data_IF_356113132864
#
_entry.id   IF_356113132864
#
_cell.length_a   1.000
_cell.length_b   1.000
_cell.length_c   1.000
_cell.angle_alpha   90.00
_cell.angle_beta   90.00
_cell.angle_gamma   90.00
#
_symmetry.space_group_name_H-M   'P 1'
#
loop_
_entity.id
_entity.type
_entity.pdbx_description
1 polymer ?
#
# COMPACT_ATOMS: atom_id res chain seq x y z
N UNK A 1 -13.57 13.30 -10.19
CA UNK A 1 -13.17 11.83 -9.62
C UNK A 1 -11.68 11.50 -9.22
N UNK A 2 -10.72 11.88 -10.07
CA UNK A 2 -9.07 11.87 -9.46
C UNK A 2 -9.10 13.27 -10.00
N UNK A 3 -8.58 14.06 -8.47
CA UNK A 3 -7.98 15.43 -8.66
C UNK A 3 -6.06 14.96 -8.45
N UNK A 4 -5.61 15.65 -9.70
CA UNK A 4 -4.01 15.77 -9.85
C UNK A 4 -2.98 16.24 -8.47
N UNK A 5 -3.64 17.31 -7.83
CA UNK A 5 -2.87 17.49 -6.78
C UNK A 5 -3.29 16.65 -5.80
N UNK A 6 -4.53 15.91 -5.19
CA UNK A 6 -4.52 15.05 -4.39
C UNK A 6 -3.77 13.87 -4.76
N UNK A 7 -3.61 13.84 -6.02
CA UNK A 7 -3.15 12.18 -6.32
C UNK A 7 -1.56 12.71 -5.74
N UNK A 8 -0.70 13.96 -6.19
CA UNK A 8 0.52 14.02 -6.11
C UNK A 8 0.75 13.69 -4.94
N UNK A 9 -0.23 14.42 -3.97
CA UNK A 9 0.14 14.68 -2.49
C UNK A 9 -0.02 13.22 -1.69
N UNK A 10 -1.06 12.30 -1.93
CA UNK A 10 -1.32 10.90 -1.98
C UNK A 10 0.12 10.16 -1.91
N UNK A 11 0.33 10.16 -3.21
CA UNK A 11 1.92 9.22 -3.48
C UNK A 11 3.13 9.58 -2.81
N UNK A 12 2.51 11.54 -2.86
CA UNK A 12 4.18 11.75 -2.10
C UNK A 12 4.13 11.33 -0.75
N UNK A 13 2.97 11.41 0.57
CA UNK A 13 2.66 11.11 1.85
C UNK A 13 3.04 9.66 1.52
N UNK A 14 2.52 8.48 0.36
CA UNK A 14 2.88 7.30 1.01
C UNK A 14 4.10 6.99 0.40
N UNK A 15 5.17 7.88 -0.31
CA UNK A 15 6.56 7.28 -0.30
C UNK A 15 7.08 7.51 1.22
N UNK A 16 6.47 9.14 1.75
CA UNK A 16 7.12 9.24 2.94
C UNK A 16 6.95 8.33 4.11
N UNK A 17 5.64 7.83 4.02
CA UNK A 17 4.85 6.73 5.12
C UNK A 17 5.58 5.26 4.93
N UNK A 18 5.94 5.12 3.86
CA UNK A 18 6.94 3.54 3.55
C UNK A 18 8.29 4.15 4.03
N UNK A 19 8.39 5.03 3.87
CA UNK A 19 10.16 5.67 4.09
C UNK A 19 9.61 5.18 5.81
N UNK A 20 9.19 5.70 6.60
CA UNK A 20 9.12 5.71 8.46
C UNK A 20 8.76 4.11 8.21
N UNK A 21 8.11 3.24 7.77
CA UNK A 21 7.81 1.64 8.37
C UNK A 21 9.17 1.45 7.93
N UNK A 22 10.22 1.45 6.54
CA UNK A 22 11.61 0.95 6.99
C UNK A 22 12.32 1.74 7.93
N UNK A 23 12.38 2.67 8.39
CA UNK A 23 13.16 3.31 9.68
C UNK A 23 12.77 2.83 10.87
N UNK A 24 11.14 2.32 11.03
CA UNK A 24 10.78 1.69 11.88
C UNK A 24 11.85 0.16 12.28
N UNK A 25 11.19 -0.09 10.91
CA UNK A 25 11.69 -1.81 10.87
C UNK A 25 13.44 -1.76 11.48
N UNK A 26 13.91 -1.02 11.03
CA UNK A 26 15.45 -1.01 10.93
C UNK A 26 15.91 -0.36 12.78
N UNK A 27 14.77 0.51 13.32
CA UNK A 27 15.04 0.64 14.61
C UNK A 27 15.00 -0.14 15.39
N UNK A 28 13.67 -1.40 15.52
CA UNK A 28 13.80 -3.05 16.05
C UNK A 28 15.09 -3.49 15.84
N UNK A 29 15.90 -3.59 14.97
CA UNK A 29 17.34 -4.56 14.48
C UNK A 29 18.20 -3.40 15.39
N UNK A 30 18.09 -2.52 15.55
CA UNK A 30 18.82 -1.91 16.63
C UNK A 30 18.46 -1.57 18.34
N UNK A 31 17.52 -2.50 18.42
CA UNK A 31 16.41 -2.32 19.50
C UNK A 31 15.93 -1.25 20.46
N UNK A 32 15.78 0.51 19.54
CA UNK A 32 15.16 1.36 19.59
C UNK A 32 13.88 1.57 20.23
N UNK A 33 13.14 0.12 19.74
CA UNK A 33 11.47 0.37 19.56
C UNK A 33 11.48 -1.46 19.73
N UNK A 34 11.03 -1.67 20.76
CA UNK A 34 10.04 -3.17 21.31
C UNK A 34 9.31 -3.40 20.02
N UNK A 35 8.93 -4.54 19.99
CA UNK A 35 7.48 -5.30 18.64
C UNK A 35 6.21 -4.73 19.34
N UNK A 36 6.45 -4.76 20.51
CA UNK A 36 5.20 -4.37 21.43
C UNK A 36 4.53 -3.27 21.52
N UNK A 37 5.19 -2.65 21.99
CA UNK A 37 5.08 -0.86 21.67
C UNK A 37 4.99 -0.32 19.55
N UNK A 38 5.35 -0.71 19.43
CA UNK A 38 4.87 -0.73 17.71
C UNK A 38 3.61 -1.29 17.25
N UNK A 39 3.23 -2.56 17.74
CA UNK A 39 2.27 -3.36 17.67
C UNK A 39 0.82 -2.63 18.42
N UNK A 40 1.05 -2.04 19.24
CA UNK A 40 0.13 -1.05 20.02
C UNK A 40 -0.05 0.12 19.18
N UNK A 41 1.06 0.47 18.65
CA UNK A 41 0.82 2.22 17.85
C UNK A 41 0.39 1.30 16.64
N UNK A 42 0.57 0.83 15.83
CA UNK A 42 0.17 0.41 14.46
C UNK A 42 -1.44 -0.05 13.90
N UNK A 43 -1.76 -0.40 14.92
CA UNK A 43 -3.07 -0.91 14.57
C UNK A 43 -4.12 -0.38 14.69
N UNK A 44 -4.05 1.06 14.84
CA UNK A 44 -5.37 2.17 15.19
C UNK A 44 -4.86 3.44 14.38
N UNK A 45 -5.64 4.10 13.82
CA UNK A 45 -5.17 4.97 12.99
C UNK A 45 -4.92 6.44 13.76
N UNK A 46 -5.62 6.37 15.30
CA UNK A 46 -5.88 7.25 16.07
C UNK A 46 -4.64 6.87 17.06
N UNK A 47 -3.78 5.98 17.59
CA UNK A 47 -2.63 5.16 17.88
C UNK A 47 -1.63 6.06 17.07
N UNK A 48 -1.77 5.68 16.12
CA UNK A 48 -0.57 6.03 14.88
C UNK A 48 -0.57 7.41 14.57
N UNK A 49 -1.45 8.59 14.86
CA UNK A 49 -1.54 9.41 15.02
C UNK A 49 -0.80 10.17 16.06
N UNK A 50 -0.95 9.51 17.14
CA UNK A 50 -0.67 10.19 18.66
C UNK A 50 0.84 10.28 18.40
N UNK A 51 1.45 8.96 18.23
CA UNK A 51 2.93 8.24 18.13
C UNK A 51 3.20 9.42 17.17
N UNK A 52 3.12 9.54 15.96
CA UNK A 52 3.72 10.75 14.92
C UNK A 52 4.01 12.02 15.96
N UNK A 53 2.75 12.26 16.00
CA UNK A 53 2.56 13.86 16.56
C UNK A 53 3.94 13.92 17.71
N UNK A 54 3.68 12.66 18.89
CA UNK A 54 4.66 13.18 19.80
C UNK A 54 6.12 12.64 19.71
N UNK A 55 6.47 12.18 18.60
CA UNK A 55 7.87 12.19 18.20
C UNK A 55 8.17 12.47 16.98
N UNK A 56 7.58 13.36 16.35
CA UNK A 56 7.53 14.37 15.19
C UNK A 56 9.30 14.73 14.55
N UNK A 57 9.65 15.34 15.92
CA UNK A 57 10.71 15.59 15.87
C UNK A 57 12.03 14.76 16.08
N UNK A 58 11.55 13.88 16.12
CA UNK A 58 12.55 12.10 16.24
C UNK A 58 12.77 11.56 14.69
N UNK A 59 11.56 11.98 13.97
CA UNK A 59 11.31 10.98 13.23
C UNK A 59 12.39 11.59 12.15
N UNK A 60 13.36 10.72 10.95
CA UNK A 60 13.32 11.33 10.09
C UNK A 60 13.60 12.53 9.09
N UNK A 61 14.31 13.83 8.84
CA UNK A 61 13.79 14.48 7.91
C UNK A 61 13.11 14.29 6.60
N UNK A 62 13.60 13.46 6.24
CA UNK A 62 12.91 12.64 4.54
C UNK A 62 11.60 12.25 4.85
N UNK A 63 11.00 11.51 5.96
CA UNK A 63 9.68 10.55 6.16
C UNK A 63 8.76 11.81 6.90
N UNK A 64 9.35 13.32 7.10
CA UNK A 64 8.42 14.28 7.69
C UNK A 64 7.05 14.61 6.92
N UNK A 65 5.92 14.50 6.86
CA UNK A 65 4.59 15.03 6.28
C UNK A 65 5.16 16.87 6.60
N UNK A 66 4.27 17.29 5.86
CA UNK A 66 3.35 18.70 6.38
C UNK A 66 2.77 18.71 7.64
N UNK A 67 2.91 19.24 8.81
CA UNK A 67 2.07 19.27 9.97
C UNK A 67 0.53 19.13 9.71
N UNK A 68 0.01 19.47 8.56
CA UNK A 68 -1.72 20.12 8.27
C UNK A 68 -1.41 18.66 7.83
N UNK A 69 -1.00 17.67 7.34
CA UNK A 69 -0.98 16.46 6.67
C UNK A 69 -0.71 15.10 7.77
N UNK A 70 -0.46 15.41 8.83
CA UNK A 70 -0.18 14.08 9.82
C UNK A 70 -1.32 13.38 10.17
N UNK A 71 -2.85 13.62 9.80
CA UNK A 71 -3.73 13.04 9.75
C UNK A 71 -3.84 11.43 8.29
N UNK A 72 -3.83 12.25 7.38
CA UNK A 72 -2.94 11.32 6.14
C UNK A 72 -2.40 10.79 6.35
N UNK A 73 -1.41 10.99 6.52
CA UNK A 73 0.06 10.74 6.65
C UNK A 73 -0.23 9.39 7.81
N UNK A 74 -0.87 9.50 8.98
CA UNK A 74 -0.55 8.39 10.17
C UNK A 74 -1.61 7.40 9.49
N UNK A 75 -2.57 8.27 8.96
CA UNK A 75 -4.06 6.67 8.33
C UNK A 75 -2.74 5.97 7.03
N UNK A 76 -2.19 6.31 6.14
CA UNK A 76 -1.38 5.96 5.42
C UNK A 76 -0.15 4.84 5.94
N UNK A 77 0.10 5.24 6.91
CA UNK A 77 1.13 4.18 7.18
C UNK A 77 0.67 3.50 8.51
N UNK A 78 -0.28 3.51 8.95
CA UNK A 78 -1.27 2.53 9.69
C UNK A 78 -1.86 1.21 8.70
N UNK A 79 -1.81 1.34 7.89
CA UNK A 79 -2.17 0.83 6.41
C UNK A 79 -1.60 0.13 6.14
N UNK A 80 -0.03 0.29 6.17
CA UNK A 80 1.18 -1.23 5.42
C UNK A 80 1.01 -2.40 6.60
N UNK A 81 0.41 -1.58 7.90
CA UNK A 81 1.15 -3.04 9.08
C UNK A 81 -0.26 -3.77 8.63
N UNK A 82 -2.00 -3.09 8.34
CA UNK A 82 -3.38 -3.78 8.46
C UNK A 82 -3.22 -4.48 6.92
N UNK A 83 -2.67 -4.10 5.55
CA UNK A 83 -2.91 -4.33 4.78
C UNK A 83 -1.51 -4.96 3.46
N UNK A 84 -0.32 -4.56 3.84
CA UNK A 84 0.44 -4.53 3.44
C UNK A 84 1.70 -5.58 4.47
N UNK A 85 2.07 -5.46 5.44
CA UNK A 85 3.24 -6.05 5.97
C UNK A 85 2.58 -7.07 7.36
N UNK A 86 3.08 -7.84 7.34
CA UNK A 86 3.20 -8.55 9.23
C UNK A 86 4.42 -8.59 9.51
N UNK A 87 4.24 -7.63 10.91
CA UNK A 87 5.36 -7.76 11.60
C UNK A 87 6.31 -8.72 12.73
N UNK A 88 6.68 -10.14 12.27
CA UNK A 88 7.03 -11.18 12.78
C UNK A 88 8.53 -11.13 13.59
N UNK A 89 8.42 -11.01 15.15
CA UNK A 89 9.44 -10.43 15.88
C UNK A 89 10.37 -11.69 15.56
N UNK A 90 10.18 -13.04 15.15
CA UNK A 90 11.38 -13.62 15.11
C UNK A 90 11.18 -13.82 13.42
N UNK A 91 11.87 -13.25 12.92
CA UNK A 91 11.69 -13.05 11.29
C UNK A 91 13.06 -14.72 11.56
N UNK A 92 12.62 -15.89 10.87
CA UNK A 92 13.26 -16.67 10.96
C UNK A 92 14.73 -16.63 9.55
N UNK A 93 15.06 -17.36 9.33
CA UNK A 93 16.12 -17.21 8.29
C UNK A 93 16.05 -17.35 6.52
N UNK A 94 15.94 -15.97 6.29
CA UNK A 94 15.04 -15.71 5.07
C UNK A 94 16.27 -16.45 3.60
N UNK A 95 15.97 -17.83 3.00
CA UNK A 95 16.70 -18.51 2.24
C UNK A 95 16.93 -17.35 1.14
N UNK A 96 18.16 -17.13 0.93
CA UNK A 96 18.38 -16.41 -0.42
C UNK A 96 18.12 -17.46 -1.15
N UNK A 97 17.32 -17.31 -2.02
CA UNK A 97 17.09 -18.11 -3.24
C UNK A 97 17.22 -17.98 -4.70
N UNK A 98 18.44 -17.62 -5.28
CA UNK A 98 18.53 -16.78 -6.56
C UNK A 98 17.83 -16.95 -7.40
N UNK A 99 16.90 -17.69 -7.17
CA UNK A 99 16.03 -18.44 -8.84
C UNK A 99 14.90 -18.14 -8.08
N UNK A 100 13.94 -17.72 -7.33
CA UNK A 100 13.13 -17.23 -6.54
C UNK A 100 12.68 -16.05 -6.26
N UNK A 101 13.44 -14.83 -6.83
CA UNK A 101 12.86 -13.86 -6.42
C UNK A 101 12.30 -12.52 -7.37
N UNK A 102 11.36 -12.01 -6.36
CA UNK A 102 10.92 -10.83 -7.08
C UNK A 102 11.87 -10.05 -6.95
N UNK A 103 12.64 -9.77 -7.71
CA UNK A 103 13.37 -8.47 -7.65
C UNK A 103 13.17 -7.13 -7.90
N UNK A 104 12.11 -6.66 -7.45
CA UNK A 104 11.58 -5.24 -7.09
C UNK A 104 12.21 -4.56 -5.94
N UNK A 105 12.57 -3.23 -6.44
CA UNK A 105 12.78 -2.45 -4.80
C UNK A 105 11.63 -2.65 -3.78
N UNK A 106 10.61 -3.22 -4.04
CA UNK A 106 10.19 -3.21 -2.56
C UNK A 106 10.68 -5.07 -2.02
N UNK A 107 10.14 -6.19 -3.14
CA UNK A 107 10.93 -7.28 -2.01
C UNK A 107 12.52 -7.75 -2.21
N UNK A 108 13.18 -7.32 -2.55
CA UNK A 108 14.72 -7.12 -2.69
C UNK A 108 15.37 -6.79 -1.39
N UNK A 109 14.36 -5.58 -1.07
CA UNK A 109 14.92 -4.61 0.16
C UNK A 109 14.41 -5.33 1.56
N UNK A 110 13.20 -6.34 1.38
CA UNK A 110 12.62 -7.10 2.38
C UNK A 110 13.84 -7.92 3.13
N UNK A 111 14.93 -8.67 2.34
CA UNK A 111 15.99 -9.34 2.24
C UNK A 111 16.54 -8.58 3.70
N UNK A 112 16.42 -7.30 3.58
CA UNK A 112 17.38 -6.31 4.54
C UNK A 112 16.38 -5.79 5.60
N UNK A 113 15.02 -6.12 5.52
CA UNK A 113 14.12 -5.82 6.61
C UNK A 113 13.58 -7.22 7.10
N UNK A 114 14.16 -7.86 7.99
CA UNK A 114 14.05 -9.34 8.37
C UNK A 114 12.58 -9.28 8.90
N UNK A 115 12.12 -8.55 9.65
CA UNK A 115 10.81 -8.09 10.73
C UNK A 115 9.82 -7.81 9.53
N UNK A 116 10.02 -7.67 8.75
CA UNK A 116 8.54 -6.51 7.41
C UNK A 116 8.67 -8.04 6.67
N UNK A 117 7.41 -8.70 6.82
CA UNK A 117 7.13 -10.03 5.70
C UNK A 117 5.44 -9.34 5.15
N UNK A 118 5.29 -9.57 3.94
CA UNK A 118 4.73 -8.89 2.67
C UNK A 118 3.38 -10.18 3.21
N UNK A 119 2.24 -9.76 3.39
CA UNK A 119 1.20 -10.49 3.57
C UNK A 119 0.96 -11.62 2.22
N UNK A 120 0.42 -12.40 2.93
CA UNK A 120 -0.14 -13.75 1.19
C UNK A 120 -1.52 -13.54 0.96
N UNK A 121 -1.47 -12.73 -0.12
CA UNK A 121 -2.62 -12.78 -1.00
C UNK A 121 -3.40 -13.85 -1.27
N UNK A 122 -4.62 -14.02 -0.56
CA UNK A 122 -5.77 -15.08 -1.23
C UNK A 122 -6.85 -14.69 -1.98
N UNK A 123 -7.27 -15.88 -2.36
CA UNK A 123 -8.75 -15.85 -3.55
C UNK A 123 -9.49 -14.21 -3.18
N UNK A 124 -9.91 -14.62 -2.12
CA UNK A 124 -11.06 -13.54 -1.42
C UNK A 124 -10.26 -11.96 -1.34
N UNK A 125 -8.84 -11.30 -1.15
CA UNK A 125 -8.81 -10.53 -1.51
C UNK A 125 -8.41 -10.14 -2.95
N UNK A 126 -7.97 -11.17 -3.64
CA UNK A 126 -7.92 -10.79 -5.69
C UNK A 126 -9.39 -10.69 -5.62
N UNK A 127 -10.44 -11.05 -5.13
CA UNK A 127 -11.63 -10.98 -5.60
C UNK A 127 -12.33 -9.47 -5.40
N UNK A 128 -11.91 -9.20 -3.88
CA UNK A 128 -11.77 -7.90 -3.47
C UNK A 128 -11.51 -6.47 -4.28
N UNK A 129 -10.20 -7.02 -4.70
CA UNK A 129 -9.88 -6.12 -5.69
C UNK A 129 -10.16 -5.59 -7.14
N UNK A 130 -10.58 -6.79 -7.27
CA UNK A 130 -11.34 -6.81 -8.76
C UNK A 130 -12.65 -6.16 -8.72
N UNK A 131 -13.32 -6.28 -7.57
CA UNK A 131 -14.51 -5.22 -7.25
C UNK A 131 -14.29 -3.85 -7.47
N UNK A 132 -13.15 -3.78 -6.84
CA UNK A 132 -12.50 -2.45 -6.17
C UNK A 132 -12.52 -1.40 -7.68
N UNK A 133 -11.48 -2.45 -8.94
CA UNK A 133 -11.36 -1.68 -10.56
C UNK A 133 -13.00 -1.98 -11.07
N UNK A 134 -14.14 -2.67 -11.09
CA UNK A 134 -15.38 -2.67 -11.39
C UNK A 134 -15.95 -1.31 -10.89
N UNK A 135 -15.78 -1.01 -9.79
CA UNK A 135 -16.75 0.36 -8.68
C UNK A 135 -15.73 1.26 -9.30
N UNK A 136 -14.80 1.14 -9.75
CA UNK A 136 -13.98 2.46 -10.29
C UNK A 136 -14.53 3.00 -11.88
N UNK A 137 -14.23 1.33 -12.47
CA UNK A 137 -15.41 1.64 -13.65
C UNK A 137 -16.87 2.25 -14.06
N UNK A 138 -17.60 1.61 -13.20
CA UNK A 138 -18.83 2.25 -12.71
C UNK A 138 -18.84 3.56 -12.34
N UNK A 139 -18.14 4.11 -11.11
CA UNK A 139 -17.79 5.28 -10.87
C UNK A 139 -18.04 6.33 -12.37
N UNK A 140 -16.34 5.86 -13.36
CA UNK A 140 -16.34 6.50 -14.52
C UNK A 140 -17.47 6.87 -15.14
N UNK A 141 -17.94 5.76 -15.70
CA UNK A 141 -19.23 5.37 -16.74
C UNK A 141 -20.31 6.39 -16.08
N UNK A 142 -20.70 6.74 -14.84
CA UNK A 142 -21.69 7.54 -14.36
C UNK A 142 -21.57 8.76 -14.48
N UNK A 143 -19.75 9.28 -13.74
CA UNK A 143 -19.52 10.53 -13.88
C UNK A 143 -19.34 10.99 -15.44
N UNK A 144 -19.32 10.41 -16.06
CA UNK A 144 -19.44 10.90 -18.04
C UNK A 144 -20.82 10.80 -18.79
N UNK A 145 -21.67 10.24 -17.56
CA UNK A 145 -23.48 9.81 -18.34
C UNK A 145 -23.46 9.04 -19.29
N UNK A 146 -22.37 7.69 -18.98
CA UNK A 146 -22.75 6.90 -20.35
C UNK A 146 -23.55 5.56 -19.31
N UNK A 147 -24.54 5.46 -20.33
CA UNK A 147 -25.24 4.14 -19.70
C UNK A 147 -23.97 2.55 -20.26
N UNK A 148 -23.09 1.70 -19.62
CA UNK A 148 -22.86 1.15 -20.06
C UNK A 148 -22.75 -0.38 -19.05
N UNK A 149 -23.40 -1.45 -19.66
CA UNK A 149 -24.07 -2.48 -19.43
C UNK A 149 -22.72 -3.25 -18.59
N UNK A 150 -23.10 -3.83 -17.45
CA UNK A 150 -22.01 -4.66 -15.99
C UNK A 150 -21.12 -5.14 -17.07
N UNK A 151 -21.82 -6.09 -17.80
CA UNK A 151 -21.10 -7.05 -18.68
C UNK A 151 -20.30 -6.68 -19.53
N UNK A 152 -20.13 -5.54 -19.80
CA UNK A 152 -19.27 -4.52 -20.85
C UNK A 152 -17.79 -4.08 -19.85
N UNK A 153 -18.88 -3.43 -18.66
CA UNK A 153 -17.59 -3.39 -17.99
C UNK A 153 -16.67 -4.56 -17.34
N UNK A 154 -17.07 -5.31 -17.18
CA UNK A 154 -16.27 -7.28 -16.94
C UNK A 154 -15.77 -7.76 -17.69
N UNK A 155 -16.09 -6.93 -19.36
CA UNK A 155 -15.61 -7.15 -20.63
C UNK A 155 -14.02 -6.42 -20.06
N UNK A 156 -14.23 -5.18 -19.88
CA UNK A 156 -13.22 -4.61 -19.73
C UNK A 156 -11.87 -5.21 -18.48
N UNK A 157 -12.38 -5.89 -17.84
CA UNK A 157 -11.58 -6.04 -16.64
C UNK A 157 -10.60 -7.38 -16.94
N UNK A 158 -10.63 -7.91 -18.00
CA UNK A 158 -10.47 -8.90 -18.76
C UNK A 158 -9.40 -8.13 -20.17
N UNK A 159 -9.19 -7.40 -20.60
CA UNK A 159 -9.00 -6.72 -21.45
C UNK A 159 -7.10 -6.36 -21.08
N UNK A 160 -5.95 -7.10 -21.40
CA UNK A 160 -4.80 -7.07 -20.99
C UNK A 160 -4.33 -5.73 -21.50
N UNK A 161 -4.94 -5.14 -22.24
CA UNK A 161 -4.32 -3.59 -22.72
C UNK A 161 -4.95 -2.64 -21.76
N UNK A 162 -5.85 -2.95 -21.63
CA UNK A 162 -6.74 -1.81 -20.21
C UNK A 162 -6.16 -2.17 -18.42
N UNK A 163 -5.57 -3.28 -18.42
CA UNK A 163 -5.01 -4.42 -17.07
C UNK A 163 -4.47 -2.72 -16.27
N UNK A 164 -3.38 -2.32 -17.18
CA UNK A 164 -2.43 -1.34 -16.38
C UNK A 164 -3.36 0.17 -16.02
N UNK A 165 -3.46 0.63 -16.65
CA UNK A 165 -4.80 2.11 -16.58
C UNK A 165 -5.90 1.62 -15.34
N UNK A 166 -6.32 0.43 -16.12
CA UNK A 166 -7.79 0.35 -14.44
C UNK A 166 -7.16 -0.18 -13.13
N UNK A 167 -5.86 -0.54 -13.16
CA UNK A 167 -5.29 -1.10 -12.12
C UNK A 167 -4.60 0.27 -11.56
N UNK A 168 -3.91 1.21 -12.34
CA UNK A 168 -3.64 2.55 -11.54
C UNK A 168 -4.03 2.89 -10.89
N UNK A 169 -5.46 3.30 -11.76
CA UNK A 169 -6.84 4.31 -11.38
C UNK A 169 -7.69 3.69 -10.19
N UNK A 170 -7.90 2.80 -10.24
CA UNK A 170 -8.49 2.23 -8.62
C UNK A 170 -7.52 2.40 -7.98
N UNK A 171 -6.41 1.91 -7.92
CA UNK A 171 -5.43 1.96 -7.10
C UNK A 171 -5.31 3.51 -6.24
N UNK A 172 -5.29 4.73 -7.59
CA UNK A 172 -5.85 6.01 -6.86
C UNK A 172 -6.20 6.30 -6.24
N UNK A 173 -7.72 5.41 -6.30
CA UNK A 173 -9.21 5.59 -5.92
C UNK A 173 -8.71 5.43 -4.17
N UNK A 174 -8.45 4.09 -3.82
CA UNK A 174 -8.07 3.47 -3.03
C UNK A 174 -6.74 3.99 -2.47
N UNK A 175 -6.02 4.93 -2.89
CA UNK A 175 -4.86 5.48 -1.82
C UNK A 175 -5.64 6.83 -1.33
N UNK A 176 -6.41 7.29 -1.88
CA UNK A 176 -7.06 8.33 -1.54
C UNK A 176 -8.07 8.25 -0.41
N UNK A 177 -9.23 6.57 -0.73
CA UNK A 177 -9.31 6.54 0.38
C UNK A 177 -8.43 6.30 2.05
N UNK A 178 -8.10 5.55 1.16
CA UNK A 178 -6.82 5.44 2.68
C UNK A 178 -6.31 6.48 3.71
N UNK A 179 -5.71 7.77 2.58
CA UNK A 179 -5.59 9.11 3.43
C UNK A 179 -6.83 9.16 4.37
N UNK A 180 -8.15 8.78 3.88
CA UNK A 180 -9.28 9.47 4.55
C UNK A 180 -9.43 8.42 5.82
N UNK A 181 -8.45 7.11 6.33
CA UNK A 181 -8.66 6.62 7.15
C UNK A 181 -9.68 4.90 6.71
N UNK A 182 -9.87 4.88 5.12
CA UNK A 182 -10.59 3.85 4.77
C UNK A 182 -10.00 2.84 4.29
N UNK A 183 -9.92 1.61 4.98
CA UNK A 183 -9.43 0.36 4.83
C UNK A 183 -9.84 -0.71 4.05
N UNK A 184 -9.16 -1.04 2.79
CA UNK A 184 -9.61 -2.48 1.90
C UNK A 184 -8.98 -3.89 2.45
N UNK A 185 -8.02 -3.99 3.29
CA UNK A 185 -7.46 -4.67 3.74
C UNK A 185 -6.17 -5.27 2.91
N UNK A 186 -6.21 -6.58 2.29
CA UNK A 186 -4.67 -7.02 1.48
C UNK A 186 -5.25 -6.72 0.12
N UNK A 187 -6.51 -6.28 -0.50
CA UNK A 187 -6.96 -5.97 -1.78
C UNK A 187 -6.61 -4.79 -2.55
N UNK A 188 -5.50 -4.35 -1.02
CA UNK A 188 -4.90 -3.00 -1.72
C UNK A 188 -3.73 -3.67 -2.37
N UNK A 189 -2.62 -4.12 -1.75
CA UNK A 189 -1.43 -4.88 -2.54
C UNK A 189 -2.20 -5.52 -3.47
N UNK A 190 -3.13 -6.26 -3.68
CA UNK A 190 -3.31 -7.03 -5.39
C UNK A 190 -3.75 -5.91 -5.94
N UNK A 191 -4.11 -5.12 -5.80
CA UNK A 191 -4.82 -3.98 -6.42
C UNK A 191 -3.03 -3.31 -6.91
N UNK A 192 -2.54 -2.97 -6.20
CA UNK A 192 -0.68 -2.56 -6.07
C UNK A 192 -0.05 -3.43 -7.48
N UNK A 193 -0.07 -4.85 -7.16
CA UNK A 193 0.31 -5.86 -8.05
C UNK A 193 -0.44 -5.51 -9.45
N UNK A 194 -1.47 -5.48 -9.38
CA UNK A 194 -2.03 -5.40 -11.04
C UNK A 194 -1.54 -4.91 -12.19
N UNK A 195 -0.66 -3.21 -11.56
CA UNK A 195 -0.13 -2.73 -12.43
C UNK A 195 1.26 -2.88 -12.06
N UNK A 196 1.58 -3.08 -10.67
CA UNK A 196 3.50 -3.11 -10.83
C UNK A 196 4.19 -4.46 -11.21
N UNK A 197 3.10 -5.58 -11.49
CA UNK A 197 3.98 -6.61 -11.54
C UNK A 197 3.42 -7.20 -13.14
N UNK A 198 4.29 -7.56 -13.64
CA UNK A 198 4.08 -8.53 -14.89
C UNK A 198 3.20 -9.60 -15.19
N UNK A 199 2.36 -10.16 -16.40
CA UNK A 199 1.18 -11.00 -16.51
C UNK A 199 1.94 -12.21 -16.22
N UNK A 200 3.20 -12.80 -16.14
CA UNK A 200 4.08 -13.85 -15.49
C UNK A 200 4.50 -13.94 -14.14
N UNK A 201 4.17 -12.93 -13.79
CA UNK A 201 4.24 -12.91 -11.80
C UNK A 201 5.58 -12.36 -11.02
N UNK A 202 6.39 -11.28 -12.18
CA UNK A 202 7.30 -11.03 -11.39
C UNK A 202 6.96 -9.38 -11.50
N UNK A 203 7.47 -8.42 -10.60
CA UNK A 203 7.34 -7.29 -10.83
C UNK A 203 7.78 -6.45 -11.57
N UNK A 204 7.95 -5.47 -12.34
CA UNK A 204 8.05 -4.51 -13.47
C UNK A 204 9.28 -3.41 -12.76
N UNK A 205 10.26 -3.69 -13.35
CA UNK A 205 11.57 -2.93 -13.21
C UNK A 205 10.91 -0.94 -12.88
N UNK A 206 11.41 -0.72 -11.83
CA UNK A 206 11.24 0.60 -11.16
C UNK A 206 9.53 0.89 -10.47
N UNK A 207 9.21 -0.18 -10.47
CA UNK A 207 8.47 -0.15 -9.10
C UNK A 207 8.54 -0.96 -7.91
#
# INVERSE_FOLDING_TARGET
MLNAQEIELAVELQGKSYALLKWVASAFDKGFVTPEAAHQFASMQDAAYGWIVEHYQNLPPHTRPGREHLAAFSNLFSTYLESSFDLTPNPGQRLYSPDAHCFCPICSWLVDVPYLKTKKLGPADKARAERLKLGFLKDLAHAHQLNIEEASLEGWLKDPDLREAIGLCAYAVDLSRRMQGILEGPASLALWRSFAWTPQGSPKKGY
#
